data_IF_616451288343
#
_entry.id   IF_616451288343
#
_cell.length_a   1.000
_cell.length_b   1.000
_cell.length_c   1.000
_cell.angle_alpha   90.00
_cell.angle_beta   90.00
_cell.angle_gamma   90.00
#
_symmetry.space_group_name_H-M   'P 1'
#
loop_
_entity.id
_entity.type
_entity.pdbx_description
1 polymer ?
#
# COMPACT_ATOMS: atom_id res chain seq x y z
N UNK A 1 -7.63 -3.81 7.97
CA UNK A 1 -7.01 -4.96 7.71
C UNK A 1 -7.25 -5.16 6.88
N UNK A 2 -6.16 -5.95 5.32
CA UNK A 2 -6.13 -6.58 4.13
C UNK A 2 -5.70 -8.18 4.45
N UNK A 3 -7.01 -8.56 3.56
CA UNK A 3 -7.10 -10.19 3.58
C UNK A 3 -6.48 -11.07 2.35
N UNK A 4 -6.56 -10.20 0.95
CA UNK A 4 -6.29 -11.00 -0.10
C UNK A 4 -4.92 -10.17 -0.58
N UNK A 5 -4.10 -11.05 -0.86
CA UNK A 5 -2.84 -10.76 -1.35
C UNK A 5 -2.82 -10.35 -2.80
N UNK A 6 -3.66 -10.95 -3.69
CA UNK A 6 -3.83 -11.09 -4.47
C UNK A 6 -4.15 -9.85 -5.20
N UNK A 7 -4.61 -9.10 -4.74
CA UNK A 7 -5.53 -7.41 -4.94
C UNK A 7 -4.10 -6.70 -4.65
N UNK A 8 -3.25 -6.90 -4.33
CA UNK A 8 -1.71 -5.90 -4.33
C UNK A 8 -1.66 -5.66 -5.47
N UNK A 9 -1.30 -4.18 -5.78
CA UNK A 9 -0.77 -3.81 -7.02
C UNK A 9 -0.24 -2.51 -6.88
N UNK A 10 1.08 -2.43 -7.96
CA UNK A 10 2.01 -1.46 -7.96
C UNK A 10 1.37 -0.31 -8.93
N UNK A 11 0.91 0.95 -8.51
CA UNK A 11 0.41 2.03 -9.02
C UNK A 11 0.87 3.25 -8.46
N UNK A 12 0.82 4.64 -9.19
CA UNK A 12 1.16 5.80 -8.67
C UNK A 12 0.60 6.17 -6.97
N UNK A 13 1.14 6.56 -6.59
CA UNK A 13 0.63 7.20 -5.06
C UNK A 13 -1.07 7.85 -5.45
N UNK A 14 -0.92 8.64 -6.43
CA UNK A 14 -2.01 9.68 -6.75
C UNK A 14 -3.09 8.89 -6.96
N UNK A 15 -3.17 7.18 -7.63
CA UNK A 15 -4.07 6.22 -7.51
C UNK A 15 -4.77 5.92 -6.91
N UNK A 16 -3.67 5.40 -5.58
CA UNK A 16 -4.23 5.07 -4.43
C UNK A 16 -5.92 5.52 -3.75
N UNK A 17 -6.47 4.57 -3.12
CA UNK A 17 -7.71 5.12 -2.51
C UNK A 17 -8.28 3.94 -1.56
N UNK A 18 -9.15 4.20 -0.54
CA UNK A 18 -9.58 3.03 0.19
C UNK A 18 -8.10 2.93 1.65
N UNK A 19 -7.49 3.72 1.64
CA UNK A 19 -6.35 3.36 2.93
C UNK A 19 -6.26 4.94 3.25
N UNK A 20 -6.38 5.13 4.78
CA UNK A 20 -5.92 6.45 5.11
C UNK A 20 -4.70 6.61 5.05
N UNK A 21 -3.56 5.78 5.38
CA UNK A 21 -2.27 5.82 5.14
C UNK A 21 -2.29 6.39 3.97
N UNK A 22 -2.36 5.89 2.77
CA UNK A 22 -1.98 6.43 1.58
C UNK A 22 -2.46 7.72 1.84
N UNK A 23 -3.68 8.25 2.39
CA UNK A 23 -3.88 9.47 2.01
C UNK A 23 -3.55 10.39 2.88
N UNK A 24 -2.96 10.40 3.87
CA UNK A 24 -2.06 10.93 5.05
C UNK A 24 -0.49 11.21 3.93
N UNK A 25 -0.68 10.33 3.44
CA UNK A 25 0.91 9.93 2.33
C UNK A 25 0.78 11.04 1.03
N UNK A 26 -0.11 10.81 0.18
CA UNK A 26 -0.66 11.44 -0.73
C UNK A 26 -0.55 13.26 -0.33
N UNK A 27 -0.98 13.61 0.86
CA UNK A 27 -0.78 15.23 1.61
C UNK A 27 0.33 15.05 1.61
N UNK A 28 1.25 14.59 2.32
CA UNK A 28 2.54 15.21 3.20
C UNK A 28 3.82 14.89 1.80
N UNK A 29 3.41 14.16 0.70
CA UNK A 29 4.12 14.05 -0.77
C UNK A 29 3.75 15.26 -1.36
N UNK A 30 2.59 16.18 -1.18
CA UNK A 30 2.28 17.14 -2.17
C UNK A 30 3.01 18.17 -1.43
N UNK A 31 2.78 18.13 0.09
CA UNK A 31 3.53 19.59 0.63
C UNK A 31 4.86 19.79 0.25
N UNK A 32 5.95 18.39 -0.16
CA UNK A 32 6.78 18.51 -0.49
C UNK A 32 7.06 18.91 -1.86
N UNK A 33 5.91 18.96 -3.16
CA UNK A 33 6.20 19.01 -4.49
C UNK A 33 6.57 17.69 -4.96
N UNK A 34 6.44 16.84 -4.23
CA UNK A 34 6.38 15.21 -5.04
C UNK A 34 5.06 14.68 -5.68
N UNK A 35 5.20 14.89 -6.81
CA UNK A 35 3.38 14.62 -7.51
C UNK A 35 3.51 13.39 -7.99
N UNK A 36 4.70 12.10 -7.96
CA UNK A 36 4.91 11.06 -8.22
C UNK A 36 5.14 10.38 -7.68
N UNK A 37 5.20 9.00 -7.00
CA UNK A 37 5.60 7.83 -6.65
C UNK A 37 4.85 6.44 -6.73
N UNK A 38 5.85 5.72 -7.31
CA UNK A 38 5.16 4.41 -7.63
C UNK A 38 5.08 3.32 -5.96
N UNK A 39 3.76 3.03 -5.76
CA UNK A 39 3.67 2.15 -4.32
C UNK A 39 3.04 1.13 -4.48
N UNK A 40 3.04 -0.14 -3.90
CA UNK A 40 2.44 -0.84 -2.98
C UNK A 40 0.84 -0.28 -2.63
N UNK A 41 -0.22 -1.25 -2.98
CA UNK A 41 -1.49 -0.91 -2.28
C UNK A 41 -2.46 -1.99 -3.15
N UNK A 42 -3.73 -2.21 -1.96
CA UNK A 42 -4.97 -3.13 -2.11
C UNK A 42 -6.02 -2.34 -2.38
N UNK A 43 -6.69 -2.61 -3.05
CA UNK A 43 -8.40 -1.41 -3.32
C UNK A 43 -9.30 -2.17 -2.33
N UNK A 44 -8.78 -3.37 -1.72
CA UNK A 44 -9.87 -3.93 -0.68
C UNK A 44 -10.20 -2.80 0.29
N UNK A 45 -11.80 -2.97 1.03
CA UNK A 45 -12.44 -2.03 1.65
C UNK A 45 -11.64 -2.81 3.30
N UNK A 46 -11.60 -2.29 4.42
CA UNK A 46 -10.96 -2.23 5.69
C UNK A 46 -11.93 -2.96 6.13
N UNK A 47 -11.67 -4.27 6.47
CA UNK A 47 -12.90 -5.39 7.90
C UNK A 47 -12.65 -4.00 9.15
N UNK A 48 -13.81 -3.98 9.39
CA UNK A 48 -14.16 -3.36 10.84
C UNK A 48 -13.53 -4.29 11.93
N UNK A 49 -12.52 -3.87 12.60
CA UNK A 49 -12.37 -4.63 14.06
C UNK A 49 -13.02 -4.90 14.39
N UNK A 50 -13.13 -6.23 15.12
CA UNK A 50 -14.67 -7.50 15.54
C UNK A 50 -14.22 -6.83 17.40
N UNK A 51 -13.20 -6.20 17.66
CA UNK A 51 -13.25 -5.24 19.24
C UNK A 51 -13.19 -3.99 18.79
N UNK A 52 -14.37 -2.87 19.55
CA UNK A 52 -14.65 -1.77 19.62
C UNK A 52 -13.33 -0.98 20.06
N UNK A 53 -12.21 -1.05 20.21
CA UNK A 53 -11.06 -0.30 21.15
C UNK A 53 -10.52 0.54 19.43
N UNK A 54 -11.19 1.86 19.79
CA UNK A 54 -10.70 2.66 18.98
C UNK A 54 -8.87 3.47 18.59
N UNK A 55 -8.48 2.95 19.38
CA UNK A 55 -7.15 2.77 19.49
C UNK A 55 -6.21 1.81 18.82
N UNK A 56 -6.87 0.60 18.73
CA UNK A 56 -6.23 -0.62 18.63
C UNK A 56 -5.58 -0.73 17.20
N UNK A 57 -4.08 -0.99 16.59
CA UNK A 57 -3.82 -1.10 14.96
C UNK A 57 -4.41 -1.84 14.55
N UNK A 58 -4.55 -1.96 13.49
CA UNK A 58 -5.30 -2.52 12.68
C UNK A 58 -4.33 -3.62 12.48
N UNK A 59 -5.00 -4.76 12.63
CA UNK A 59 -4.49 -6.36 13.16
C UNK A 59 -3.94 -6.78 11.29
N UNK A 60 -3.00 -7.36 11.33
CA UNK A 60 -2.35 -7.93 9.77
C UNK A 60 -2.76 -9.70 9.52
N UNK A 61 -3.00 -9.99 8.23
CA UNK A 61 -2.74 -11.24 8.04
C UNK A 61 -1.22 -11.32 7.89
N UNK A 62 -0.51 -12.59 8.19
CA UNK A 62 0.70 -12.62 8.05
C UNK A 62 1.49 -12.89 7.10
N UNK A 63 0.16 -13.51 6.13
CA UNK A 63 0.84 -13.79 4.26
C UNK A 63 0.67 -12.45 3.58
N UNK A 64 0.20 -11.23 4.19
CA UNK A 64 -0.09 -9.78 3.14
C UNK A 64 1.39 -9.22 2.84
N UNK A 65 1.93 -9.08 4.04
CA UNK A 65 3.10 -7.90 4.37
C UNK A 65 4.58 -9.10 3.42
N UNK A 66 4.22 -10.00 3.73
CA UNK A 66 5.65 -10.46 2.77
C UNK A 66 5.05 -10.67 1.13
N UNK A 67 3.74 -11.16 0.66
CA UNK A 67 3.30 -10.74 -0.48
C UNK A 67 3.64 -9.00 -0.92
N UNK A 68 3.33 -8.62 -0.09
CA UNK A 68 3.71 -6.94 -0.65
C UNK A 68 5.07 -6.52 -0.85
N UNK A 69 6.24 -7.01 0.04
CA UNK A 69 7.61 -7.55 0.27
C UNK A 69 8.00 -7.43 -1.46
N UNK A 70 7.69 -9.11 -1.38
CA UNK A 70 8.26 -9.63 -2.79
C UNK A 70 7.72 -8.62 -3.76
N UNK A 71 6.38 -8.64 -3.86
CA UNK A 71 5.72 -7.71 -5.23
C UNK A 71 6.55 -6.68 -5.54
N UNK A 72 6.93 -5.37 -4.05
CA UNK A 72 8.08 -4.42 -4.33
C UNK A 72 9.45 -4.90 -4.75
N UNK A 73 9.75 -6.13 -4.31
CA UNK A 73 11.35 -6.47 -4.66
C UNK A 73 11.34 -6.48 -6.47
N UNK A 74 9.95 -7.27 -6.88
CA UNK A 74 9.95 -7.59 -8.12
C UNK A 74 9.79 -6.28 -9.10
N UNK A 75 8.94 -5.16 -8.53
CA UNK A 75 9.12 -4.02 -9.08
C UNK A 75 10.60 -3.05 -8.97
N UNK A 76 11.26 -3.13 -8.47
CA UNK A 76 12.74 -2.65 -7.79
C UNK A 76 13.80 -3.53 -8.91
N UNK A 77 13.47 -5.28 -9.12
CA UNK A 77 14.34 -5.91 -10.40
C UNK A 77 13.98 -5.06 -11.57
N UNK A 78 12.83 -5.51 -11.95
CA UNK A 78 12.02 -5.08 -12.99
C UNK A 78 12.23 -3.57 -13.78
N UNK A 79 12.20 -2.33 -12.82
CA UNK A 79 12.86 -1.23 -12.88
C UNK A 79 14.75 -1.21 -13.44
N UNK A 80 15.16 -1.91 -12.84
CA UNK A 80 16.59 -1.89 -13.36
C UNK A 80 16.76 -2.32 -14.60
N UNK A 81 16.18 -3.78 -14.63
CA UNK A 81 16.46 -4.36 -15.87
C UNK A 81 16.00 -3.60 -16.94
N UNK A 82 14.57 -2.77 -16.93
CA UNK A 82 13.97 -1.87 -17.90
C UNK A 82 14.84 -0.86 -18.61
N UNK A 83 16.00 0.06 -17.49
CA UNK A 83 17.01 0.55 -17.87
C UNK A 83 18.40 0.06 -17.87
N UNK A 84 18.61 -0.74 -18.61
CA UNK A 84 19.36 -1.11 -19.46
C UNK A 84 19.33 -1.61 -21.13
#
# INVERSE_FOLDING_TARGET
>A
NKWDPTLLQITDITKTHTDPLARRMRKALRDRGIDRLQVIFSPEEPKKPFAAERNSAPASLPFVPPAAGILLAKAGVSLLLETV
#
